data_IF_937101058652
#
_entry.id   IF_937101058652
#
_cell.length_a   1.000
_cell.length_b   1.000
_cell.length_c   1.000
_cell.angle_alpha   90.00
_cell.angle_beta   90.00
_cell.angle_gamma   90.00
#
_symmetry.space_group_name_H-M   'P 1'
#
loop_
_entity.id
_entity.type
_entity.pdbx_description
1 polymer ?
#
# COMPACT_ATOMS: atom_id res chain seq x y z
N UNK A 1 -7.73 -13.23 -7.02
CA UNK A 1 -6.53 -11.91 -6.50
C UNK A 1 -7.41 -11.12 -5.52
N UNK A 2 -6.90 -11.22 -4.34
CA UNK A 2 -7.47 -10.34 -3.24
C UNK A 2 -7.18 -8.75 -2.98
N UNK A 3 -8.03 -7.86 -2.91
CA UNK A 3 -8.13 -6.62 -3.05
C UNK A 3 -7.77 -6.33 -1.53
N UNK A 4 -6.61 -5.29 -0.90
CA UNK A 4 -6.80 -4.97 -0.26
C UNK A 4 -7.98 -3.75 0.17
N UNK A 5 -8.26 -3.72 1.31
CA UNK A 5 -9.38 -2.45 1.83
C UNK A 5 -9.22 -2.40 3.18
N UNK A 6 -8.68 -0.63 3.75
CA UNK A 6 -8.34 -0.23 5.12
C UNK A 6 -6.82 0.21 5.30
N UNK A 7 -6.14 0.12 5.72
CA UNK A 7 -5.14 1.15 6.64
C UNK A 7 -4.03 0.09 5.94
N UNK A 8 -3.91 -0.67 5.07
CA UNK A 8 -3.49 -0.69 4.20
C UNK A 8 -2.59 -2.11 4.62
N UNK A 9 -3.25 -3.30 5.67
CA UNK A 9 -2.87 -4.44 6.59
C UNK A 9 -3.42 -5.51 5.49
N UNK A 10 -2.82 -6.41 5.49
CA UNK A 10 -3.09 -7.62 4.65
C UNK A 10 -2.15 -8.98 5.10
N UNK A 11 -3.07 -9.73 5.08
CA UNK A 11 -2.82 -11.27 5.18
C UNK A 11 -1.75 -12.27 4.30
N UNK A 12 -0.13 -12.40 4.44
CA UNK A 12 -0.02 -13.19 3.33
C UNK A 12 -0.34 -14.22 2.99
N UNK A 13 -0.24 -14.26 1.43
CA UNK A 13 -1.35 -15.15 0.77
C UNK A 13 -0.85 -16.54 0.82
N UNK A 14 -0.18 -16.65 1.35
CA UNK A 14 1.00 -18.11 1.45
C UNK A 14 0.37 -18.89 2.87
N UNK A 15 0.82 -17.89 4.34
CA UNK A 15 0.73 -18.44 5.57
C UNK A 15 -0.41 -17.55 6.28
N UNK A 16 -1.29 -16.85 5.99
CA UNK A 16 -1.68 -15.46 7.19
C UNK A 16 -1.20 -14.89 7.50
N UNK A 17 0.46 -14.86 7.45
CA UNK A 17 1.04 -13.46 8.74
C UNK A 17 0.80 -12.46 8.00
N UNK A 18 -0.39 -11.32 9.03
CA UNK A 18 -0.32 -10.23 8.78
C UNK A 18 0.53 -9.33 8.35
N UNK A 19 0.51 -8.86 7.44
CA UNK A 19 1.92 -7.89 7.18
C UNK A 19 1.05 -6.27 6.95
N UNK A 20 1.93 -5.39 7.51
CA UNK A 20 0.96 -3.90 7.88
C UNK A 20 2.37 -3.35 7.52
N UNK A 21 1.83 -2.06 6.37
CA UNK A 21 3.03 -0.85 6.13
C UNK A 21 3.32 -0.42 7.09
N UNK A 22 3.15 -0.50 8.24
CA UNK A 22 3.32 0.65 9.96
C UNK A 22 4.49 -0.55 10.60
N UNK A 23 4.60 -1.67 9.92
CA UNK A 23 5.96 -2.74 11.02
C UNK A 23 7.43 -1.88 9.87
N UNK A 24 7.86 -1.34 10.87
CA UNK A 24 9.24 -0.70 10.66
C UNK A 24 10.38 -1.54 11.58
N UNK A 25 10.38 -3.35 12.13
CA UNK A 25 11.34 -3.85 12.61
C UNK A 25 11.42 -5.02 11.70
N UNK A 26 11.45 -4.71 10.38
CA UNK A 26 11.67 -5.65 9.52
C UNK A 26 11.64 -7.56 9.68
N UNK A 27 10.66 -7.61 10.65
CA UNK A 27 10.79 -9.25 11.44
C UNK A 27 9.37 -9.71 10.50
N UNK A 28 8.75 -8.87 9.81
CA UNK A 28 7.62 -9.72 9.12
C UNK A 28 7.67 -10.12 7.89
N UNK A 29 8.41 -9.04 7.34
CA UNK A 29 8.57 -8.62 6.10
C UNK A 29 9.94 -8.01 5.17
N UNK A 30 10.45 -8.35 4.26
CA UNK A 30 11.10 -7.26 3.45
C UNK A 30 11.29 -7.12 2.27
N UNK A 31 11.98 -5.59 2.19
CA UNK A 31 11.17 -5.75 0.23
C UNK A 31 12.73 -5.58 -0.25
N UNK A 32 12.28 -5.97 -1.53
CA UNK A 32 13.76 -7.07 -2.33
C UNK A 32 13.54 -6.18 -3.18
N UNK A 33 12.19 -5.47 -3.95
CA UNK A 33 12.34 -4.83 -5.46
C UNK A 33 11.15 -3.54 -5.12
N UNK A 34 11.31 -2.51 -5.69
CA UNK A 34 10.48 -1.42 -6.44
C UNK A 34 10.81 -0.56 -7.45
N UNK A 35 9.63 -0.69 -8.13
CA UNK A 35 9.65 -0.30 -9.43
C UNK A 35 8.77 0.91 -9.28
N UNK A 36 9.47 1.72 -9.92
CA UNK A 36 9.00 3.57 -10.17
C UNK A 36 8.67 3.70 -11.81
N UNK A 37 7.48 4.54 -11.65
CA UNK A 37 7.34 5.15 -13.34
C UNK A 37 8.15 6.15 -13.16
N UNK A 38 8.32 6.61 -14.60
CA UNK A 38 9.52 7.91 -15.18
C UNK A 38 8.66 9.07 -14.59
N UNK A 39 7.45 9.46 -13.56
CA UNK A 39 7.12 10.31 -13.11
C UNK A 39 7.97 10.39 -11.58
N UNK A 40 8.08 9.40 -10.85
CA UNK A 40 8.20 8.71 -9.76
C UNK A 40 7.08 8.42 -8.94
N UNK A 41 6.66 7.41 -9.18
CA UNK A 41 5.11 6.91 -8.70
C UNK A 41 5.61 5.33 -8.67
N UNK A 42 5.18 4.99 -7.39
CA UNK A 42 5.17 3.49 -7.27
C UNK A 42 4.42 2.91 -8.40
N UNK A 43 4.74 1.41 -8.76
CA UNK A 43 3.99 0.72 -9.73
C UNK A 43 4.04 -0.72 -9.42
N UNK A 44 4.83 -1.25 -8.57
CA UNK A 44 5.04 -2.11 -8.33
C UNK A 44 6.42 -2.50 -7.11
N UNK A 45 5.51 -3.32 -6.22
CA UNK A 45 6.44 -3.72 -4.61
C UNK A 45 6.48 -5.18 -4.85
N UNK A 46 7.95 -5.54 -4.87
CA UNK A 46 8.42 -6.76 -4.33
C UNK A 46 8.79 -7.01 -2.93
N UNK A 47 8.14 -7.79 -2.11
CA UNK A 47 8.12 -8.33 -0.71
C UNK A 47 8.25 -9.35 -0.36
N UNK A 48 8.88 -10.34 0.40
CA UNK A 48 9.18 -11.49 1.22
C UNK A 48 8.80 -11.50 2.35
N UNK A 49 7.74 -12.39 2.96
CA UNK A 49 7.62 -12.58 4.02
C UNK A 49 8.36 -13.38 4.97
N UNK A 50 8.88 -12.56 6.31
CA UNK A 50 9.69 -13.68 6.69
C UNK A 50 9.19 -14.71 7.56
N UNK A 51 7.74 -15.00 7.71
CA UNK A 51 7.65 -15.90 8.61
C UNK A 51 7.47 -17.16 7.33
N UNK A 52 7.12 -17.17 6.59
CA UNK A 52 7.10 -18.54 5.48
C UNK A 52 8.25 -18.50 3.82
N UNK A 53 8.64 -17.26 3.89
CA UNK A 53 9.61 -17.12 2.86
C UNK A 53 9.16 -16.87 1.16
N UNK A 54 7.82 -16.81 1.24
CA UNK A 54 6.89 -16.61 0.10
C UNK A 54 7.34 -15.01 -0.46
N UNK A 55 7.63 -15.05 -1.79
CA UNK A 55 7.62 -13.76 -2.27
C UNK A 55 6.13 -13.08 -2.78
N UNK A 56 5.69 -12.11 -2.29
CA UNK A 56 4.72 -11.08 -2.64
C UNK A 56 4.94 -9.92 -3.54
N UNK A 57 4.14 -9.75 -4.66
CA UNK A 57 3.98 -8.87 -5.98
C UNK A 57 2.74 -7.69 -4.96
N UNK A 58 3.12 -6.87 -5.10
CA UNK A 58 2.25 -5.43 -4.90
C UNK A 58 1.97 -5.24 -6.07
N UNK A 59 0.87 -4.21 -6.72
CA UNK A 59 0.84 -4.20 -7.71
C UNK A 59 -1.05 -2.67 -7.83
N UNK A 60 -0.95 -1.94 -8.67
CA UNK A 60 -2.40 -1.61 -8.94
C UNK A 60 -2.08 -0.09 -8.28
N UNK A 61 -0.84 0.22 -7.85
CA UNK A 61 -0.82 1.77 -7.49
C UNK A 61 -1.51 2.89 -7.90
N UNK A 62 -1.77 2.96 -9.40
CA UNK A 62 -2.41 3.89 -10.33
C UNK A 62 -3.50 4.27 -9.91
N UNK A 63 -3.99 3.90 -8.46
CA UNK A 63 -5.32 4.06 -8.11
C UNK A 63 -4.82 5.27 -6.79
N UNK A 64 -3.79 5.31 -6.51
CA UNK A 64 -3.14 5.88 -5.45
C UNK A 64 -3.51 7.45 -5.86
N UNK A 65 -2.75 7.83 -7.84
CA UNK A 65 -2.86 8.87 -8.24
C UNK A 65 -3.89 9.40 -8.27
N UNK A 66 -4.99 8.92 -8.49
CA UNK A 66 -6.50 9.74 -8.08
C UNK A 66 -6.84 10.16 -7.20
N UNK A 67 -6.32 9.44 -5.41
CA UNK A 67 -7.01 9.74 -4.42
C UNK A 67 -6.11 11.63 -4.50
N UNK A 68 -4.89 12.22 -4.54
CA UNK A 68 -4.25 13.09 -4.40
C UNK A 68 -5.59 14.64 -5.49
N UNK A 69 -6.15 14.14 -5.80
CA UNK A 69 -6.58 15.09 -6.28
C UNK A 69 -8.16 15.58 -5.70
N UNK A 70 -8.80 14.43 -4.69
CA UNK A 70 -10.03 14.79 -3.73
C UNK A 70 -9.44 15.65 -2.27
N UNK A 71 -8.34 15.94 -2.04
CA UNK A 71 -7.59 16.51 -0.46
C UNK A 71 -7.91 17.95 -0.59
N UNK A 72 -8.59 18.84 -1.66
CA UNK A 72 -9.05 20.00 -2.16
C UNK A 72 -10.38 20.25 -1.95
N UNK A 73 -11.72 19.66 -1.20
CA UNK A 73 -13.01 19.65 -1.70
C UNK A 73 -13.30 19.73 -0.24
N UNK A 74 -12.97 19.97 0.95
CA UNK A 74 -13.81 20.67 2.09
C UNK A 74 -13.39 21.99 2.39
N UNK A 75 -14.05 23.00 1.71
CA UNK A 75 -14.06 24.14 1.60
C UNK A 75 -15.83 24.35 1.57
N UNK A 76 -16.90 23.98 2.70
CA UNK A 76 -18.38 24.67 2.77
C UNK A 76 -17.86 25.70 3.28
N UNK A 77 -18.04 26.67 3.55
CA UNK A 77 -18.10 27.92 4.43
C UNK A 77 -19.88 27.44 4.78
N UNK A 78 -19.77 27.59 6.19
CA UNK A 78 -20.84 27.96 6.98
C UNK A 78 -21.03 29.35 7.27
N UNK A 79 -20.82 30.32 6.38
CA UNK A 79 -21.48 32.02 6.63
C UNK A 79 -22.75 31.54 6.59
N UNK A 80 -23.59 31.63 8.09
CA UNK A 80 -25.01 31.96 8.08
C UNK A 80 -25.53 32.80 9.53
N UNK A 81 -25.45 34.12 8.61
CA UNK A 81 -25.85 35.40 9.40
C UNK A 81 -24.92 35.70 11.31
#
# INVERSE_FOLDING_TARGET
MTKIEGEGDFPCPSCGNIISPEDESNLNYEIIDVKMDPQGRLKELLIVCKRCGSKICLEGFELLDKLENLEGAEEIEDSTM
#
